data_IF_537653573010
#
_entry.id   IF_537653573010
#
_cell.length_a   1.000
_cell.length_b   1.000
_cell.length_c   1.000
_cell.angle_alpha   90.00
_cell.angle_beta   90.00
_cell.angle_gamma   90.00
#
_symmetry.space_group_name_H-M   'P 1'
#
loop_
_entity.id
_entity.type
_entity.pdbx_description
1 polymer ?
#
# COMPACT_ATOMS: atom_id res chain seq x y z
N UNK A 1 10.76 -9.39 2.46
CA UNK A 1 10.46 -8.03 1.61
C UNK A 1 11.35 -6.58 2.57
N UNK A 2 11.93 -6.28 2.05
CA UNK A 2 12.75 -4.55 2.56
C UNK A 2 11.89 -3.73 2.71
N UNK A 3 12.11 -2.85 4.02
CA UNK A 3 11.83 -1.39 4.02
C UNK A 3 11.67 -0.58 3.07
N UNK A 4 13.06 -1.28 1.68
CA UNK A 4 13.05 0.20 0.61
C UNK A 4 11.56 -0.77 -0.30
N UNK A 5 11.23 -2.00 -0.33
CA UNK A 5 10.15 -2.45 -1.55
C UNK A 5 9.04 -1.89 -0.84
N UNK A 6 8.61 -1.74 0.54
CA UNK A 6 7.52 -1.33 1.12
C UNK A 6 7.07 -0.17 0.59
N UNK A 7 8.43 1.09 0.87
CA UNK A 7 8.31 2.33 0.55
C UNK A 7 7.85 2.35 -0.58
N UNK A 8 8.39 2.23 -2.33
CA UNK A 8 8.44 2.02 -3.23
C UNK A 8 6.96 2.01 -3.74
N UNK A 9 6.37 0.97 -3.36
CA UNK A 9 4.84 -0.24 -2.80
C UNK A 9 4.43 1.11 -2.77
N UNK A 10 4.06 1.80 -1.73
CA UNK A 10 3.44 2.99 -1.32
C UNK A 10 3.85 4.13 -2.04
N UNK A 11 4.61 4.21 -2.54
CA UNK A 11 5.04 5.17 -3.55
C UNK A 11 3.99 5.42 -4.35
N UNK A 12 4.17 4.08 -5.15
CA UNK A 12 3.57 3.76 -6.56
C UNK A 12 2.12 3.60 -6.28
N UNK A 13 1.75 3.06 -5.09
CA UNK A 13 -0.10 3.50 -5.06
C UNK A 13 -0.11 4.65 -5.15
N UNK A 14 0.23 5.76 -4.30
CA UNK A 14 -0.17 7.08 -4.11
C UNK A 14 0.07 7.87 -5.29
N UNK A 15 0.96 7.51 -6.28
CA UNK A 15 0.71 8.01 -7.46
C UNK A 15 -0.55 8.10 -8.46
N UNK A 16 -0.83 5.98 -8.37
CA UNK A 16 -2.02 5.67 -9.26
C UNK A 16 -2.94 5.95 -8.15
N UNK A 17 -3.25 6.64 -7.05
CA UNK A 17 -4.47 7.15 -6.46
C UNK A 17 -4.91 8.47 -7.04
N UNK A 18 -4.05 9.33 -7.60
CA UNK A 18 -4.33 10.71 -8.27
C UNK A 18 -4.69 10.09 -9.72
N UNK A 19 -4.60 8.89 -10.13
CA UNK A 19 -5.11 8.52 -11.59
C UNK A 19 -6.13 7.74 -11.59
N UNK A 20 -6.81 7.07 -10.81
CA UNK A 20 -7.90 5.81 -10.59
C UNK A 20 -9.22 6.57 -9.45
N UNK A 21 -10.11 5.84 -9.51
CA UNK A 21 -11.21 6.36 -8.69
C UNK A 21 -11.27 5.75 -7.60
N UNK A 22 -11.24 6.34 -6.65
CA UNK A 22 -11.68 6.23 -4.87
C UNK A 22 -11.81 4.66 -4.65
N UNK A 23 -12.71 3.98 -5.12
CA UNK A 23 -13.39 2.88 -5.58
C UNK A 23 -11.85 1.77 -5.74
N UNK A 24 -11.50 2.31 -6.59
CA UNK A 24 -10.25 1.59 -7.60
C UNK A 24 -9.09 1.48 -7.13
N UNK A 25 -8.88 2.40 -6.30
CA UNK A 25 -7.26 2.79 -5.41
C UNK A 25 -7.73 1.95 -4.09
N UNK A 26 -8.76 1.88 -3.42
CA UNK A 26 -8.93 0.88 -2.04
C UNK A 26 -8.90 -0.12 -2.32
N UNK A 27 -9.35 -0.84 -3.60
CA UNK A 27 -9.37 -1.99 -3.92
C UNK A 27 -7.90 -2.61 -4.43
N UNK A 28 -7.26 -1.63 -4.99
CA UNK A 28 -5.48 -1.80 -5.03
C UNK A 28 -5.03 -1.78 -4.02
N UNK A 29 -5.16 -1.23 -2.55
CA UNK A 29 -4.93 -1.09 -1.44
C UNK A 29 -5.15 -2.13 -0.82
N UNK A 30 -6.34 -2.33 -0.64
CA UNK A 30 -6.67 -3.86 0.42
C UNK A 30 -5.90 -5.38 -0.73
N UNK A 31 -5.54 -5.08 -1.82
CA UNK A 31 -5.27 -6.43 -2.73
C UNK A 31 -3.52 -6.28 -2.18
N UNK A 32 -2.82 -4.72 -2.32
CA UNK A 32 -1.51 -4.98 -1.57
C UNK A 32 -1.12 -5.94 -0.63
N UNK A 33 -2.11 -4.59 0.68
CA UNK A 33 -1.81 -5.18 1.74
C UNK A 33 -2.08 -6.40 3.03
N UNK A 34 -3.26 -7.05 1.44
CA UNK A 34 -3.13 -8.57 1.90
C UNK A 34 -2.00 -9.64 1.25
N UNK A 35 -1.36 -8.89 0.26
CA UNK A 35 -0.23 -9.82 -0.45
C UNK A 35 0.76 -9.66 0.53
N UNK A 36 1.09 -8.34 1.22
CA UNK A 36 2.57 -7.75 1.83
C UNK A 36 2.27 -8.74 3.03
N UNK A 37 1.19 -8.82 3.66
CA UNK A 37 0.62 -9.85 4.95
C UNK A 37 1.14 -11.28 4.76
N UNK A 38 0.77 -11.73 4.03
CA UNK A 38 0.74 -13.13 3.20
C UNK A 38 3.05 -13.48 3.30
N UNK A 39 3.15 -12.43 2.44
CA UNK A 39 4.80 -12.40 2.21
C UNK A 39 5.53 -11.99 3.52
N UNK A 40 5.27 -11.46 4.50
CA UNK A 40 5.65 -10.41 5.94
C UNK A 40 4.86 -10.71 6.90
N UNK A 41 4.85 -11.72 7.60
CA UNK A 41 3.67 -11.09 8.67
C UNK A 41 3.81 -10.30 9.86
N UNK A 42 5.13 -9.50 9.97
CA UNK A 42 5.58 -8.04 10.32
C UNK A 42 5.17 -6.90 9.71
N UNK A 43 4.32 -7.28 8.72
CA UNK A 43 3.51 -6.17 8.24
C UNK A 43 2.76 -5.81 9.28
N UNK A 44 2.76 -4.01 8.86
CA UNK A 44 1.95 -3.67 9.60
C UNK A 44 0.95 -2.09 8.98
N UNK A 45 -0.22 -2.93 8.63
CA UNK A 45 -1.00 -2.37 7.35
C UNK A 45 -1.57 -0.49 7.85
N UNK A 46 -1.55 -0.43 9.27
CA UNK A 46 -1.58 0.93 9.88
C UNK A 46 -0.51 2.05 9.21
N UNK A 47 0.40 1.41 9.21
CA UNK A 47 2.05 2.07 9.16
C UNK A 47 1.75 2.30 7.38
N UNK A 48 1.24 1.48 6.99
CA UNK A 48 1.55 1.03 5.29
C UNK A 48 0.23 2.24 5.10
N UNK A 49 -1.14 2.09 5.25
CA UNK A 49 -1.92 2.91 5.10
C UNK A 49 -1.73 4.72 5.53
N UNK A 50 -0.89 5.06 6.24
CA UNK A 50 0.03 6.57 6.66
C UNK A 50 1.00 6.51 5.27
N UNK A 51 1.74 5.52 4.92
CA UNK A 51 2.67 5.63 3.81
C UNK A 51 1.87 5.87 2.65
N UNK A 52 0.58 5.31 2.18
CA UNK A 52 0.23 5.63 0.98
C UNK A 52 -1.24 6.68 1.10
N UNK A 53 -1.37 6.97 2.12
CA UNK A 53 -2.51 8.08 1.87
C UNK A 53 -1.83 9.63 2.61
N UNK A 54 -0.80 9.57 3.35
CA UNK A 54 -0.46 10.48 4.19
C UNK A 54 -0.87 10.97 4.90
N UNK A 55 -1.72 9.96 6.04
CA UNK A 55 -2.31 10.39 7.14
C UNK A 55 -1.87 10.15 8.67
#
# INVERSE_FOLDING_TARGET
MTQKDYNKIAEVLREVKKCLSEENSTTLFLQFSFMLKEDNPRFDERKFSKAVYQI
#
